data_IF_944926986588
#
_entry.id   IF_944926986588
#
_cell.length_a   1.000
_cell.length_b   1.000
_cell.length_c   1.000
_cell.angle_alpha   90.00
_cell.angle_beta   90.00
_cell.angle_gamma   90.00
#
_symmetry.space_group_name_H-M   'P 1'
#
loop_
_entity.id
_entity.type
_entity.pdbx_description
1 polymer ?
#
# COMPACT_ATOMS: atom_id res chain seq x y z
N UNK A 1 -7.99 10.36 28.89
CA UNK A 1 -6.32 9.44 28.69
C UNK A 1 -5.45 10.65 29.42
N UNK A 2 -3.99 10.00 30.10
CA UNK A 2 -3.21 10.96 30.72
C UNK A 2 -2.78 11.10 28.96
N UNK A 3 -2.11 12.75 29.69
CA UNK A 3 -1.42 13.43 27.90
C UNK A 3 -0.39 12.54 27.86
N UNK A 4 0.68 11.77 28.03
CA UNK A 4 1.50 10.92 27.83
C UNK A 4 1.30 10.09 26.77
N UNK A 5 -0.31 9.92 26.64
CA UNK A 5 -0.76 8.38 25.62
C UNK A 5 -1.90 9.29 24.82
N UNK A 6 -2.31 10.85 24.89
CA UNK A 6 -2.39 11.50 23.75
C UNK A 6 -1.69 11.56 22.42
N UNK A 7 -1.23 10.94 21.39
CA UNK A 7 -0.67 11.65 19.74
C UNK A 7 -1.09 12.97 20.16
N UNK A 8 0.03 14.14 19.81
CA UNK A 8 0.08 14.93 18.96
C UNK A 8 -0.51 15.77 17.88
N UNK A 9 -1.02 16.60 18.03
CA UNK A 9 -2.00 17.13 16.34
C UNK A 9 -0.77 16.61 15.40
N UNK A 10 0.47 17.01 15.71
CA UNK A 10 1.23 17.17 14.48
C UNK A 10 1.97 15.95 14.79
N UNK A 11 2.21 15.17 15.31
CA UNK A 11 2.40 13.32 14.94
C UNK A 11 1.53 12.69 14.05
N UNK A 12 -0.09 13.26 14.61
CA UNK A 12 -1.26 12.84 13.70
C UNK A 12 -0.57 13.26 12.09
N UNK A 13 -0.72 14.45 11.64
CA UNK A 13 -0.25 15.22 10.70
C UNK A 13 0.54 14.56 10.03
N UNK A 14 1.92 14.18 10.65
CA UNK A 14 2.77 13.35 9.99
C UNK A 14 2.27 12.38 9.50
N UNK A 15 1.76 11.34 10.19
CA UNK A 15 1.29 9.82 10.21
C UNK A 15 0.30 10.31 8.47
N UNK A 16 -0.98 10.93 8.36
CA UNK A 16 -1.36 11.50 7.45
C UNK A 16 -0.30 11.51 6.51
N UNK A 17 0.35 11.76 6.29
CA UNK A 17 1.37 12.37 5.04
C UNK A 17 1.60 10.66 4.52
N UNK A 18 2.17 9.70 5.34
CA UNK A 18 2.32 8.64 4.77
C UNK A 18 1.35 7.88 4.12
N UNK A 19 0.24 8.11 4.80
CA UNK A 19 -0.75 7.14 4.80
C UNK A 19 -1.57 7.38 3.34
N UNK A 20 -1.78 8.65 2.97
CA UNK A 20 -2.23 9.03 1.92
C UNK A 20 -1.81 8.79 0.38
N UNK A 21 -2.65 8.32 -0.77
CA UNK A 21 -1.17 7.89 -1.90
C UNK A 21 -1.12 9.31 -2.06
N UNK A 22 -0.11 9.55 -2.61
CA UNK A 22 0.59 11.36 -3.30
C UNK A 22 1.46 12.26 -2.05
N UNK A 23 0.70 12.41 -0.74
CA UNK A 23 1.36 12.83 -0.01
C UNK A 23 2.68 12.23 0.30
N UNK A 24 2.86 11.00 -0.16
CA UNK A 24 4.22 10.08 0.25
C UNK A 24 5.60 11.02 -0.29
N UNK A 25 6.57 11.17 0.09
CA UNK A 25 7.72 11.35 -0.77
C UNK A 25 8.23 10.01 -1.58
N UNK A 26 8.32 10.45 -3.09
CA UNK A 26 8.55 9.60 -3.84
C UNK A 26 10.42 9.22 -3.45
N UNK A 27 10.20 7.38 -3.12
CA UNK A 27 11.81 7.19 -3.02
C UNK A 27 12.07 6.38 -4.37
N UNK A 28 13.00 6.58 -5.25
CA UNK A 28 13.17 5.25 -6.21
C UNK A 28 13.64 4.11 -5.98
N UNK A 29 14.05 3.92 -4.77
CA UNK A 29 14.80 2.48 -4.33
C UNK A 29 13.86 1.59 -3.99
N UNK A 30 12.61 2.70 -3.22
CA UNK A 30 11.28 1.83 -2.52
C UNK A 30 9.93 1.72 -3.25
N UNK A 31 9.99 1.01 -4.04
CA UNK A 31 8.50 0.45 -5.42
C UNK A 31 7.21 0.68 -4.58
N UNK A 32 7.26 0.54 -2.84
CA UNK A 32 6.12 1.08 -2.56
C UNK A 32 5.79 2.43 -2.37
N UNK A 33 6.21 3.42 -2.29
CA UNK A 33 6.52 4.74 -2.63
C UNK A 33 5.77 4.94 -3.75
N UNK A 34 5.76 4.99 -4.76
CA UNK A 34 5.88 4.68 -6.20
C UNK A 34 4.42 4.86 -6.42
N UNK A 35 3.36 6.12 -7.42
CA UNK A 35 1.83 5.99 -7.19
C UNK A 35 1.94 4.64 -8.12
N UNK A 36 0.61 4.47 -8.49
CA UNK A 36 0.14 3.04 -9.14
C UNK A 36 0.11 3.33 -10.36
N UNK A 37 0.40 4.16 -11.14
CA UNK A 37 0.56 4.09 -12.52
C UNK A 37 2.30 3.49 -12.71
N UNK A 38 2.91 3.96 -12.42
CA UNK A 38 4.31 3.58 -11.78
C UNK A 38 4.63 2.47 -11.27
N UNK A 39 3.78 1.79 -10.22
CA UNK A 39 3.66 0.52 -9.98
C UNK A 39 2.73 -0.81 -11.21
N UNK A 40 2.20 -0.14 -11.65
CA UNK A 40 1.54 -1.13 -12.93
C UNK A 40 2.61 -0.81 -14.07
N UNK A 41 3.46 0.43 -14.43
CA UNK A 41 4.37 -0.22 -15.26
C UNK A 41 5.77 -0.71 -15.15
N UNK A 42 6.20 -0.34 -13.24
CA UNK A 42 7.10 -1.04 -13.00
C UNK A 42 6.78 -2.92 -12.99
N UNK A 43 5.77 -2.99 -12.58
CA UNK A 43 5.51 -4.50 -12.89
C UNK A 43 5.50 -5.41 -14.56
N UNK A 44 4.65 -4.53 -15.10
CA UNK A 44 4.61 -4.91 -16.18
C UNK A 44 5.93 -5.12 -16.82
N UNK A 45 6.70 -4.23 -17.06
CA UNK A 45 8.03 -3.92 -17.34
C UNK A 45 8.51 -5.16 -16.85
N UNK A 46 8.70 -5.12 -15.45
CA UNK A 46 9.65 -6.62 -15.16
C UNK A 46 9.28 -7.82 -15.54
N UNK A 47 7.50 -7.77 -15.58
CA UNK A 47 7.32 -9.39 -16.01
C UNK A 47 7.51 -9.85 -17.58
N UNK A 48 7.07 -8.51 -18.09
CA UNK A 48 8.13 -8.20 -19.93
C UNK A 48 9.35 -9.00 -20.38
N UNK A 49 10.02 -8.20 -19.02
CA UNK A 49 11.81 -8.85 -19.66
C UNK A 49 12.22 -9.97 -19.04
N UNK A 50 11.59 -11.04 -18.42
CA UNK A 50 11.61 -11.78 -16.93
C UNK A 50 11.01 -13.05 -18.45
N UNK A 51 9.76 -12.58 -19.06
CA UNK A 51 8.82 -13.31 -19.89
C UNK A 51 9.83 -13.13 -21.14
N UNK A 52 10.64 -12.46 -21.93
CA UNK A 52 11.20 -12.69 -22.66
C UNK A 52 12.83 -13.34 -22.75
N UNK A 53 12.95 -12.76 -20.88
CA UNK A 53 14.37 -13.92 -20.70
C UNK A 53 13.91 -15.57 -20.70
N UNK A 54 12.90 -15.54 -20.09
CA UNK A 54 12.70 -17.11 -19.98
C UNK A 54 12.27 -17.77 -21.06
N UNK A 55 11.11 -17.04 -22.47
CA UNK A 55 11.16 -17.86 -23.78
C UNK A 55 12.60 -17.77 -24.61
N UNK A 56 13.69 -16.89 -24.22
CA UNK A 56 15.34 -17.47 -24.64
C UNK A 56 15.82 -18.12 -23.76
N UNK A 57 15.65 -18.88 -23.00
CA UNK A 57 16.15 -19.71 -22.31
C UNK A 57 15.41 -21.21 -22.82
N UNK A 58 14.29 -21.37 -22.70
CA UNK A 58 13.34 -22.36 -23.23
C UNK A 58 13.79 -22.87 -24.95
N UNK A 59 14.07 -21.65 -25.69
CA UNK A 59 14.17 -21.45 -27.13
C UNK A 59 15.82 -22.11 -27.47
N UNK A 60 16.37 -21.82 -26.31
CA UNK A 60 18.02 -21.81 -26.71
C UNK A 60 18.46 -20.95 -27.43
N UNK A 61 17.59 -19.63 -27.37
CA UNK A 61 18.15 -18.25 -28.15
C UNK A 61 18.92 -17.74 -27.08
N UNK A 62 20.20 -16.89 -27.83
CA UNK A 62 20.97 -16.11 -27.47
C UNK A 62 20.22 -14.59 -26.63
N UNK A 63 20.41 -14.27 -25.72
CA UNK A 63 20.00 -13.18 -24.70
C UNK A 63 19.29 -11.65 -25.88
N UNK A 64 20.11 -11.44 -26.94
CA UNK A 64 20.28 -10.60 -27.59
C UNK A 64 19.20 -10.96 -28.86
N UNK A 65 18.71 -11.64 -28.72
CA UNK A 65 17.54 -12.55 -30.01
C UNK A 65 16.70 -11.59 -29.73
N UNK A 66 16.61 -11.31 -31.57
CA UNK A 66 15.26 -9.95 -31.35
C UNK A 66 15.13 -8.94 -30.43
N UNK A 67 16.07 -8.10 -30.42
CA UNK A 67 16.20 -7.08 -29.40
C UNK A 67 15.36 -5.88 -29.26
N UNK A 68 15.61 -5.57 -30.94
CA UNK A 68 14.72 -3.95 -31.43
C UNK A 68 12.79 -4.98 -30.88
N UNK A 69 12.50 -5.89 -31.54
CA UNK A 69 10.85 -5.95 -31.31
C UNK A 69 10.49 -6.36 -29.91
N UNK A 70 11.48 -6.73 -29.15
CA UNK A 70 11.39 -7.43 -28.05
C UNK A 70 11.60 -5.88 -27.40
N UNK A 71 11.76 -4.89 -27.21
CA UNK A 71 12.22 -3.83 -26.44
C UNK A 71 11.02 -3.19 -26.89
N UNK A 72 10.58 -2.84 -28.43
CA UNK A 72 8.91 -2.22 -28.57
C UNK A 72 7.99 -3.14 -27.92
N UNK A 73 7.59 -3.93 -27.91
CA UNK A 73 6.85 -5.52 -26.65
C UNK A 73 7.14 -5.30 -25.33
N UNK A 74 8.21 -4.92 -24.83
CA UNK A 74 8.23 -4.11 -23.29
C UNK A 74 8.15 -2.97 -23.07
N UNK A 75 8.23 -1.80 -24.19
CA UNK A 75 7.52 -0.78 -24.17
C UNK A 75 6.01 -0.89 -24.25
N UNK A 76 5.31 -1.38 -25.13
CA UNK A 76 3.84 -1.69 -24.91
C UNK A 76 3.38 -2.30 -23.80
N UNK A 77 4.18 -3.17 -23.41
CA UNK A 77 3.32 -3.94 -22.23
C UNK A 77 3.35 -2.90 -21.07
N UNK A 78 4.17 -1.96 -21.14
CA UNK A 78 5.16 -1.32 -20.05
C UNK A 78 3.80 0.00 -20.12
N UNK A 79 3.23 0.34 -21.00
CA UNK A 79 2.40 1.55 -21.07
C UNK A 79 1.28 0.85 -20.84
N UNK A 80 0.52 0.04 -21.32
CA UNK A 80 -0.38 -1.45 -20.47
C UNK A 80 -0.72 -0.88 -19.27
N UNK A 81 0.52 -1.74 -18.46
CA UNK A 81 0.53 -1.53 -17.12
C UNK A 81 0.35 -0.01 -16.75
N UNK A 82 0.97 0.97 -17.51
CA UNK A 82 0.58 2.11 -16.47
C UNK A 82 -0.35 3.01 -16.45
N UNK A 83 -1.39 2.45 -17.96
CA UNK A 83 -3.16 2.57 -18.04
C UNK A 83 -3.77 1.88 -17.11
N UNK A 84 -3.36 0.76 -16.82
CA UNK A 84 -4.33 -0.01 -15.72
C UNK A 84 -3.63 0.59 -14.18
N UNK A 85 -2.50 0.97 -14.28
CA UNK A 85 -2.32 1.53 -12.99
C UNK A 85 -3.07 3.21 -12.82
N UNK A 86 -3.09 3.93 -13.49
CA UNK A 86 -4.57 4.90 -13.67
C UNK A 86 -5.93 4.85 -13.62
N UNK A 87 -6.40 3.71 -14.00
CA UNK A 87 -7.74 3.54 -14.03
C UNK A 87 -8.04 2.67 -12.51
N UNK A 88 -7.11 2.47 -11.96
CA UNK A 88 -6.68 1.67 -10.67
C UNK A 88 -6.59 3.14 -9.67
N UNK A 89 -5.63 4.12 -10.06
CA UNK A 89 -5.65 4.97 -8.92
C UNK A 89 -7.13 5.98 -9.15
N UNK A 90 -7.55 6.00 -10.55
CA UNK A 90 -9.06 6.95 -10.47
C UNK A 90 -10.34 6.21 -9.57
N UNK A 91 -10.03 4.82 -9.89
CA UNK A 91 -11.13 3.93 -8.72
C UNK A 91 -11.52 4.01 -7.41
N UNK A 92 -9.89 4.05 -6.70
CA UNK A 92 -9.62 4.50 -5.36
C UNK A 92 -9.75 6.01 -5.22
N UNK A 93 -9.75 6.76 -6.05
CA UNK A 93 -10.00 8.25 -5.55
C UNK A 93 -11.22 8.56 -5.75
N UNK A 94 -11.97 8.09 -6.12
CA UNK A 94 -13.53 7.76 -6.88
C UNK A 94 -14.48 6.82 -5.12
N UNK A 95 -14.07 5.95 -4.96
CA UNK A 95 -13.94 5.44 -3.84
C UNK A 95 -13.48 6.25 -2.28
N UNK A 96 -12.78 6.53 -2.21
CA UNK A 96 -12.60 7.32 -1.20
C UNK A 96 -13.04 8.85 -1.04
N UNK A 97 -13.44 9.30 -2.37
CA UNK A 97 -14.68 10.93 -2.62
C UNK A 97 -15.82 10.22 -2.05
N UNK A 98 -16.46 9.28 -2.51
CA UNK A 98 -18.10 8.56 -2.36
C UNK A 98 -17.69 8.57 -0.21
N UNK A 99 -16.62 7.60 -0.17
CA UNK A 99 -16.89 7.77 1.54
C UNK A 99 -16.71 8.72 2.05
N UNK A 100 -15.54 9.63 1.56
CA UNK A 100 -15.54 11.07 2.70
C UNK A 100 -17.13 11.87 2.47
N UNK A 101 -17.54 11.78 1.32
CA UNK A 101 -18.80 12.51 1.21
C UNK A 101 -19.94 12.20 2.11
N UNK A 102 -19.85 10.51 2.04
CA UNK A 102 -21.22 10.10 3.16
C UNK A 102 -21.16 10.49 4.23
N UNK A 103 -19.73 10.19 4.38
CA UNK A 103 -19.30 10.61 6.22
C UNK A 103 -19.85 12.38 6.75
N UNK A 104 -19.34 12.69 5.54
CA UNK A 104 -19.59 14.71 5.99
C UNK A 104 -21.16 14.78 6.23
N UNK A 105 -22.08 13.62 5.10
CA UNK A 105 -23.66 14.21 5.31
C UNK A 105 -24.13 13.28 6.24
N UNK A 106 -23.67 12.61 6.78
CA UNK A 106 -24.31 11.52 8.57
C UNK A 106 -23.30 12.04 9.55
N UNK A 107 -23.09 13.00 9.71
CA UNK A 107 -22.08 13.23 10.96
C UNK A 107 -22.76 12.61 12.36
N UNK A 108 -23.29 11.72 12.59
CA UNK A 108 -24.58 11.83 13.67
C UNK A 108 -24.14 9.99 13.87
N UNK A 109 -23.91 9.26 12.58
CA UNK A 109 -23.46 7.72 12.36
C UNK A 109 -22.01 7.40 12.80
N UNK A 110 -20.98 8.89 12.55
CA UNK A 110 -19.54 8.72 12.73
C UNK A 110 -19.03 9.35 13.86
N UNK A 111 -20.01 9.87 14.89
CA UNK A 111 -19.65 10.58 16.53
C UNK A 111 -19.29 10.09 16.79
N UNK A 112 -18.53 8.98 16.94
CA UNK A 112 -17.05 7.80 17.72
C UNK A 112 -16.06 7.96 17.39
N UNK A 113 -16.07 8.79 16.31
CA UNK A 113 -14.54 9.37 15.38
C UNK A 113 -14.40 10.43 15.97
N UNK A 114 -15.42 11.55 16.42
CA UNK A 114 -14.81 12.90 16.95
C UNK A 114 -13.98 12.69 18.80
N UNK A 115 -13.43 11.36 19.01
CA UNK A 115 -13.13 10.99 19.73
C UNK A 115 -11.69 10.24 19.88
N UNK A 116 -10.82 10.53 18.47
CA UNK A 116 -9.52 10.01 18.25
C UNK A 116 -8.82 9.25 19.29
N UNK A 117 -8.84 9.79 20.49
CA UNK A 117 -7.92 9.58 21.73
C UNK A 117 -8.54 7.95 22.68
N UNK A 118 -10.21 8.39 22.49
CA UNK A 118 -11.36 6.89 22.74
C UNK A 118 -11.07 6.94 24.51
N UNK A 119 -10.94 5.83 25.05
CA UNK A 119 -11.85 5.69 26.71
C UNK A 119 -9.79 5.52 26.91
N UNK A 120 -9.45 5.94 27.93
CA UNK A 120 -8.13 5.75 28.59
C UNK A 120 -8.00 4.21 29.21
N UNK A 121 -6.74 3.61 29.36
CA UNK A 121 -7.17 2.50 29.95
C UNK A 121 -7.39 2.05 31.47
N UNK A 122 -7.23 2.88 32.15
CA UNK A 122 -7.93 3.19 33.53
C UNK A 122 -9.35 3.60 33.77
N UNK A 123 -9.89 2.99 32.62
CA UNK A 123 -11.12 3.11 32.54
C UNK A 123 -11.68 1.78 31.68
N UNK A 124 -10.97 1.33 31.49
CA UNK A 124 -11.18 -0.36 30.58
C UNK A 124 -10.40 -1.66 31.36
N UNK A 125 -11.62 -2.60 31.84
CA UNK A 125 -10.82 -3.89 32.67
C UNK A 125 -10.88 -4.46 31.24
N UNK A 126 -10.07 -5.17 31.16
CA UNK A 126 -9.62 -6.21 29.87
C UNK A 126 -9.27 -7.36 30.64
N UNK A 127 -9.98 -8.39 30.21
CA UNK A 127 -9.07 -10.09 30.64
C UNK A 127 -8.21 -10.14 30.70
N UNK A 128 -7.45 -10.74 31.88
CA UNK A 128 -6.07 -11.19 32.02
C UNK A 128 -5.63 -12.67 31.58
N UNK A 129 -5.47 -13.01 30.40
CA UNK A 129 -5.10 -14.47 30.62
C UNK A 129 -3.48 -14.57 30.39
N UNK A 130 -3.11 -14.63 31.87
CA UNK A 130 -1.62 -15.01 32.38
C UNK A 130 -0.74 -16.16 30.87
N UNK A 131 0.34 -15.95 30.69
CA UNK A 131 0.80 -17.41 29.71
C UNK A 131 1.40 -18.48 31.01
N UNK A 132 0.68 -19.46 31.12
CA UNK A 132 0.72 -20.56 32.51
C UNK A 132 2.06 -21.06 31.75
N UNK A 133 3.17 -21.51 32.36
CA UNK A 133 4.06 -21.87 31.24
C UNK A 133 3.81 -23.20 30.64
N UNK A 134 4.67 -23.80 29.69
CA UNK A 134 4.80 -24.93 29.18
C UNK A 134 6.35 -24.71 29.73
N UNK A 135 6.20 -24.85 30.99
CA UNK A 135 7.66 -25.21 31.63
C UNK A 135 7.46 -27.03 31.26
N UNK A 136 7.89 -27.91 30.49
CA UNK A 136 8.47 -29.34 30.71
C UNK A 136 8.73 -29.52 31.47
N UNK A 137 8.55 -29.99 32.84
CA UNK A 137 9.61 -29.87 34.34
C UNK A 137 10.78 -31.14 33.54
N UNK A 138 10.47 -31.83 33.21
CA UNK A 138 11.84 -32.62 33.01
C UNK A 138 11.42 -33.37 31.08
N UNK A 139 12.82 -33.18 30.91
CA UNK A 139 13.39 -33.98 29.61
C UNK A 139 13.04 -35.73 29.12
#
# INVERSE_FOLDING_TARGET
MAESTRVSPEEIARREKYLRANLREVNLMDPFTWTYPWKGAGVMFAASVISAHMYNVWNRRPYYFAIVPRLVLTGVMTAIGYGMGTMREYHYKTRDAVIQHYIELHPKDFDHFNDRSGRAFSQILLPWYPRRTQYTRYD
#
